data_IF_130087011989
#
_entry.id   IF_130087011989
#
_cell.length_a   1.000
_cell.length_b   1.000
_cell.length_c   1.000
_cell.angle_alpha   90.00
_cell.angle_beta   90.00
_cell.angle_gamma   90.00
#
_symmetry.space_group_name_H-M   'P 1'
#
loop_
_entity.id
_entity.type
_entity.pdbx_description
1 polymer ?
#
# COMPACT_ATOMS: atom_id res chain seq x y z
N UNK A 1 2.29 0.12 20.18
CA UNK A 1 1.68 0.67 19.18
C UNK A 1 1.21 2.41 18.90
N UNK A 2 1.17 2.94 20.14
CA UNK A 2 1.22 4.56 19.96
C UNK A 2 2.36 4.88 19.47
N UNK A 3 3.33 4.82 19.61
CA UNK A 3 4.60 4.82 18.62
C UNK A 3 5.14 4.92 17.26
N UNK A 4 4.44 3.87 16.38
CA UNK A 4 4.78 3.26 15.46
C UNK A 4 3.42 4.51 14.36
N UNK A 5 2.31 4.92 15.17
CA UNK A 5 1.04 5.27 15.13
C UNK A 5 0.97 6.77 14.84
N UNK A 6 1.91 7.14 16.01
CA UNK A 6 1.86 8.76 15.95
C UNK A 6 3.12 8.93 14.85
N UNK A 7 3.93 8.30 14.07
CA UNK A 7 4.89 8.76 12.96
C UNK A 7 4.41 8.21 11.69
N UNK A 8 2.82 8.17 11.50
CA UNK A 8 2.36 7.14 10.30
C UNK A 8 2.72 8.20 9.26
N UNK A 9 1.60 9.83 9.37
CA UNK A 9 2.25 10.95 8.13
C UNK A 9 3.70 11.03 7.75
N UNK A 10 4.44 10.37 8.55
CA UNK A 10 5.79 10.53 8.12
C UNK A 10 6.16 9.50 7.31
N UNK A 11 6.08 8.01 7.94
CA UNK A 11 5.99 7.02 6.85
C UNK A 11 5.13 7.47 5.73
N UNK A 12 3.93 7.37 5.92
CA UNK A 12 3.35 7.67 4.59
C UNK A 12 4.02 8.61 3.33
N UNK A 13 4.37 9.43 3.87
CA UNK A 13 5.13 10.53 3.31
C UNK A 13 6.29 9.81 2.35
N UNK A 14 7.38 9.40 3.30
CA UNK A 14 8.47 8.68 3.03
C UNK A 14 8.24 7.89 2.24
N UNK A 15 7.55 6.78 2.26
CA UNK A 15 6.58 5.59 1.01
C UNK A 15 6.42 6.33 -0.25
N UNK A 16 5.71 7.66 -0.31
CA UNK A 16 4.94 8.17 -1.64
C UNK A 16 6.61 8.65 -2.08
N UNK A 17 7.85 9.50 -1.38
CA UNK A 17 8.60 10.09 -1.93
C UNK A 17 9.49 8.89 -2.43
N UNK A 18 9.67 7.65 -1.60
CA UNK A 18 10.56 6.70 -2.26
C UNK A 18 9.82 5.72 -3.16
N UNK A 19 8.62 5.66 -3.55
CA UNK A 19 7.83 5.35 -4.79
C UNK A 19 8.17 6.47 -6.31
N UNK A 20 8.07 8.00 -5.67
CA UNK A 20 8.11 8.75 -6.73
C UNK A 20 9.89 8.62 -7.09
N UNK A 21 11.02 8.45 -6.27
CA UNK A 21 12.35 8.21 -6.37
C UNK A 21 12.75 7.16 -7.81
N UNK A 22 11.94 6.06 -7.23
CA UNK A 22 11.72 4.91 -8.06
C UNK A 22 11.26 5.06 -9.59
N UNK A 23 10.65 5.95 -9.59
CA UNK A 23 9.83 6.13 -11.02
C UNK A 23 10.78 6.97 -11.87
N UNK A 24 11.42 8.03 -10.81
CA UNK A 24 12.45 8.92 -11.74
C UNK A 24 13.06 7.73 -12.02
N UNK A 25 13.87 7.18 -11.29
CA UNK A 25 15.45 6.33 -11.88
C UNK A 25 15.11 5.35 -12.77
N UNK A 26 13.76 4.89 -12.86
CA UNK A 26 13.34 4.07 -13.92
C UNK A 26 13.53 5.27 -15.61
N UNK A 27 13.17 6.31 -15.54
CA UNK A 27 12.69 6.93 -16.51
C UNK A 27 14.36 7.35 -17.11
N UNK A 28 15.47 7.23 -16.47
CA UNK A 28 16.84 7.87 -16.28
C UNK A 28 17.43 6.57 -17.15
N UNK A 29 17.10 5.15 -16.45
CA UNK A 29 18.42 3.93 -16.69
C UNK A 29 17.68 3.28 -17.24
N UNK A 30 16.66 3.28 -18.07
CA UNK A 30 16.31 2.03 -19.36
C UNK A 30 16.88 0.92 -18.75
N UNK A 31 16.64 0.26 -17.88
CA UNK A 31 17.67 -1.01 -17.55
C UNK A 31 16.03 -2.29 -17.33
N UNK A 32 16.30 -3.69 -17.55
CA UNK A 32 15.77 -4.04 -17.44
C UNK A 32 15.59 -4.95 -15.59
N UNK A 33 16.41 -5.05 -15.34
CA UNK A 33 16.66 -5.06 -13.19
C UNK A 33 15.80 -4.10 -12.90
N UNK A 34 15.28 -2.99 -13.00
CA UNK A 34 14.69 -2.15 -12.86
C UNK A 34 12.88 -2.64 -12.48
N UNK A 35 12.54 -3.22 -13.63
CA UNK A 35 10.93 -3.52 -13.64
C UNK A 35 10.92 -4.39 -12.28
N UNK A 36 11.61 -5.46 -12.17
CA UNK A 36 11.72 -6.34 -11.30
C UNK A 36 11.83 -5.55 -10.00
N UNK A 37 12.61 -4.83 -9.74
CA UNK A 37 12.90 -3.89 -8.47
C UNK A 37 11.52 -2.83 -8.01
N UNK A 38 10.96 -2.57 -8.91
CA UNK A 38 9.56 -1.54 -8.78
C UNK A 38 8.36 -2.25 -8.57
N UNK A 39 8.28 -4.13 -8.60
CA UNK A 39 7.31 -4.81 -8.55
C UNK A 39 7.46 -5.30 -7.24
N UNK A 40 8.51 -5.59 -6.67
CA UNK A 40 8.89 -5.83 -5.14
C UNK A 40 9.06 -4.69 -4.55
N UNK A 41 9.26 -3.58 -4.95
CA UNK A 41 8.80 -2.17 -4.03
C UNK A 41 7.38 -1.79 -3.74
N UNK A 42 6.82 -1.79 -4.99
CA UNK A 42 5.17 -1.07 -5.02
C UNK A 42 4.88 -2.31 -4.28
N UNK A 43 4.87 -3.59 -4.25
CA UNK A 43 4.30 -4.79 -3.11
C UNK A 43 4.53 -4.22 -1.90
N UNK A 44 6.05 -3.89 -1.72
CA UNK A 44 6.38 -3.79 -0.15
C UNK A 44 6.21 -2.29 0.49
N UNK A 45 5.46 -1.75 -0.49
CA UNK A 45 5.13 -0.40 0.16
C UNK A 45 3.63 -0.72 0.07
N UNK A 46 2.91 -1.07 -0.36
CA UNK A 46 0.91 -1.46 -0.70
C UNK A 46 1.14 -2.37 0.84
N UNK A 47 2.01 -3.32 0.82
CA UNK A 47 2.20 -4.09 2.59
C UNK A 47 1.93 -3.26 3.59
N UNK A 48 2.98 -2.59 3.62
CA UNK A 48 3.47 -1.97 4.87
C UNK A 48 2.08 -0.87 5.02
N UNK A 49 1.53 -0.06 4.11
CA UNK A 49 0.25 1.28 4.27
C UNK A 49 -0.82 0.00 4.84
N UNK A 50 -1.03 -1.17 3.86
CA UNK A 50 -2.07 -2.05 4.26
C UNK A 50 -2.19 -1.95 5.84
N UNK A 51 -0.90 -2.91 6.37
CA UNK A 51 -0.61 -2.64 7.92
C UNK A 51 -0.91 -2.33 8.67
N UNK A 52 -0.41 -1.22 8.17
CA UNK A 52 -0.61 0.69 9.08
C UNK A 52 -2.49 0.62 9.23
N UNK A 53 -2.83 0.79 8.08
CA UNK A 53 -4.56 1.21 8.04
C UNK A 53 -5.31 -0.30 8.83
N UNK A 54 -4.92 -1.32 8.47
CA UNK A 54 -5.04 -2.38 9.37
C UNK A 54 -5.19 -1.83 10.79
N UNK A 55 -4.24 -1.81 11.61
CA UNK A 55 -3.70 -1.92 12.71
C UNK A 55 -4.82 -0.40 13.18
N UNK A 56 -4.45 0.79 12.68
CA UNK A 56 -5.45 1.83 12.62
C UNK A 56 -7.21 1.86 12.78
N UNK A 57 -7.41 0.78 12.02
CA UNK A 57 -8.62 0.39 11.77
C UNK A 57 -9.34 -0.51 13.15
N UNK A 58 -8.34 -1.47 13.28
CA UNK A 58 -8.76 -1.82 14.89
C UNK A 58 -8.53 -1.60 15.89
N UNK A 59 -7.50 -0.40 15.99
CA UNK A 59 -7.40 0.60 17.10
C UNK A 59 -8.44 1.25 17.92
N UNK A 60 -9.01 1.57 18.79
CA UNK A 60 -10.29 2.34 19.47
C UNK A 60 -9.96 3.84 18.97
N UNK A 61 -8.75 4.49 19.13
CA UNK A 61 -8.40 5.27 19.14
C UNK A 61 -8.66 6.17 17.52
N UNK A 62 -9.06 5.74 16.35
CA UNK A 62 -9.11 5.91 15.15
C UNK A 62 -10.37 5.83 14.70
N UNK A 63 -10.89 7.05 13.87
CA UNK A 63 -12.47 6.64 13.35
C UNK A 63 -12.25 5.83 12.31
N UNK A 64 -13.66 4.81 11.91
CA UNK A 64 -13.94 3.86 11.07
C UNK A 64 -14.44 4.37 10.22
N UNK A 65 -13.88 5.45 9.57
CA UNK A 65 -14.38 6.03 8.43
C UNK A 65 -14.85 5.28 7.48
N UNK A 66 -15.65 5.50 6.34
CA UNK A 66 -15.78 4.48 4.95
C UNK A 66 -14.85 4.35 4.07
N UNK A 67 -14.22 5.54 3.97
CA UNK A 67 -12.76 5.52 3.45
C UNK A 67 -11.84 4.83 3.66
N UNK A 68 -11.60 4.56 4.84
CA UNK A 68 -10.94 3.45 5.01
C UNK A 68 -11.53 1.83 5.10
N UNK A 69 -12.63 1.40 5.21
CA UNK A 69 -12.74 0.46 5.34
C UNK A 69 -13.26 -0.08 3.32
N UNK A 70 -13.22 0.83 2.62
CA UNK A 70 -12.49 1.13 0.93
C UNK A 70 -11.54 0.47 0.88
N UNK A 71 -10.61 1.60 1.36
CA UNK A 71 -9.54 0.98 1.53
C UNK A 71 -8.74 -0.37 1.86
N UNK A 72 -9.33 -0.34 2.47
CA UNK A 72 -8.77 -1.98 3.04
C UNK A 72 -9.36 -2.90 2.28
N UNK A 73 -10.47 -3.28 2.01
CA UNK A 73 -10.88 -4.13 0.95
C UNK A 73 -10.11 -3.95 -0.46
N UNK A 74 -9.86 -2.68 -1.12
CA UNK A 74 -9.27 -2.73 -2.20
C UNK A 74 -7.81 -3.64 -1.72
N UNK A 75 -7.44 -3.38 -0.54
CA UNK A 75 -5.88 -3.07 -0.52
C UNK A 75 -5.55 -4.90 -0.23
N UNK A 76 -6.59 -5.53 0.75
CA UNK A 76 -6.72 -6.86 0.94
C UNK A 76 -6.59 -7.50 -0.36
N UNK A 77 -7.38 -7.29 -1.55
CA UNK A 77 -7.64 -7.93 -2.85
C UNK A 77 -6.30 -7.55 -3.41
N UNK A 78 -5.53 -6.48 -3.58
CA UNK A 78 -4.09 -6.42 -3.96
C UNK A 78 -2.92 -7.29 -2.99
N UNK A 79 -3.11 -7.23 -1.61
CA UNK A 79 -1.82 -8.02 -0.71
C UNK A 79 -2.19 -9.14 -1.00
N UNK A 80 -3.66 -9.89 -0.56
CA UNK A 80 -3.75 -11.45 -1.02
C UNK A 80 -3.28 -12.30 -1.88
N UNK A 81 -4.12 -11.36 -2.98
CA UNK A 81 -3.35 -12.19 -4.53
C UNK A 81 -1.85 -11.91 -5.07
N UNK A 82 -1.40 -10.99 -4.33
CA UNK A 82 -0.19 -10.69 -4.95
C UNK A 82 0.51 -11.71 -4.05
N UNK A 83 0.09 -12.23 -2.61
CA UNK A 83 0.82 -13.28 -1.34
C UNK A 83 0.81 -14.58 -2.50
N UNK A 84 -0.41 -14.94 -2.21
CA UNK A 84 -1.31 -15.87 -3.52
C UNK A 84 -0.34 -16.39 -5.20
N UNK A 85 0.08 -14.96 -5.27
CA UNK A 85 0.79 -15.15 -6.51
C UNK A 85 2.28 -15.50 -6.26
N UNK A 86 2.80 -15.10 -5.05
CA UNK A 86 4.14 -16.05 -4.92
C UNK A 86 4.42 -17.30 -4.32
N UNK A 87 3.04 -17.61 -3.75
CA UNK A 87 3.18 -19.05 -3.03
C UNK A 87 3.32 -19.72 -4.30
N UNK A 88 1.91 -19.89 -5.32
CA UNK A 88 1.86 -20.73 -6.62
C UNK A 88 3.04 -20.78 -7.12
N UNK A 89 4.01 -19.72 -7.50
CA UNK A 89 5.14 -20.10 -8.34
C UNK A 89 6.15 -20.61 -7.60
N UNK A 90 6.22 -20.29 -6.09
CA UNK A 90 7.04 -20.99 -5.68
C UNK A 90 6.88 -23.14 -5.27
N UNK A 91 5.52 -23.04 -5.47
CA UNK A 91 5.04 -24.37 -5.65
C UNK A 91 5.18 -24.86 -7.40
N UNK A 92 5.08 -24.34 -8.06
CA UNK A 92 4.78 -24.46 -9.63
C UNK A 92 3.80 -24.98 -9.98
N UNK A 93 2.52 -24.72 -9.33
CA UNK A 93 1.19 -24.94 -9.62
C UNK A 93 0.96 -24.44 -11.32
N UNK A 94 0.35 -25.24 -12.40
CA UNK A 94 0.14 -24.64 -13.52
C UNK A 94 -0.84 -24.10 -13.03
N UNK A 95 -1.58 -22.84 -13.01
CA UNK A 95 -3.09 -22.20 -12.77
C UNK A 95 -3.01 -22.24 -14.65
N UNK A 96 -4.51 -21.94 -14.77
CA UNK A 96 -4.79 -21.01 -16.52
C UNK A 96 -4.65 -19.70 -16.34
N UNK A 97 -3.58 -18.77 -16.99
CA UNK A 97 -2.93 -17.69 -16.85
C UNK A 97 -3.90 -16.70 -17.32
N UNK A 98 -4.44 -16.50 -18.06
CA UNK A 98 -5.29 -15.69 -19.24
C UNK A 98 -6.26 -14.34 -18.28
N UNK A 99 -6.86 -15.11 -17.46
CA UNK A 99 -7.14 -14.27 -16.41
C UNK A 99 -5.84 -13.53 -15.14
N UNK A 100 -4.73 -14.46 -14.63
CA UNK A 100 -3.50 -14.18 -14.32
C UNK A 100 -2.85 -12.82 -14.71
N UNK A 101 -2.76 -13.01 -15.81
CA UNK A 101 -2.06 -11.90 -16.93
C UNK A 101 -2.61 -10.21 -16.26
N UNK A 102 -3.67 -10.19 -16.02
CA UNK A 102 -4.52 -8.85 -15.93
C UNK A 102 -4.37 -8.61 -14.52
N UNK A 103 -4.05 -9.54 -13.60
CA UNK A 103 -3.87 -9.00 -12.33
C UNK A 103 -2.90 -8.36 -11.43
N UNK A 104 -1.46 -8.45 -12.16
CA UNK A 104 -0.39 -7.92 -11.81
C UNK A 104 -0.82 -6.32 -12.60
N UNK A 105 -1.21 -5.69 -13.71
CA UNK A 105 -1.58 -5.48 -14.34
C UNK A 105 -2.52 -4.46 -13.52
N UNK A 106 -3.93 -4.88 -12.60
CA UNK A 106 -4.49 -4.11 -12.04
C UNK A 106 -3.69 -3.44 -10.67
N UNK A 107 -2.67 -4.18 -10.23
CA UNK A 107 -1.62 -4.03 -9.29
C UNK A 107 -1.08 -2.74 -9.33
N UNK A 108 -0.40 -2.93 -10.72
CA UNK A 108 0.30 -1.39 -11.05
C UNK A 108 -0.93 -0.26 -11.30
N UNK A 109 -1.85 -0.16 -11.50
CA UNK A 109 -3.18 0.63 -11.52
C UNK A 109 -3.81 1.22 -10.10
N UNK A 110 -3.77 -0.07 -9.23
CA UNK A 110 -4.35 0.43 -8.11
C UNK A 110 -3.60 0.85 -6.89
N UNK A 111 -2.33 0.62 -6.69
CA UNK A 111 -1.70 1.00 -5.92
C UNK A 111 -1.12 2.00 -6.15
N UNK A 112 -0.79 3.36 -6.70
CA UNK A 112 -0.67 4.69 -7.11
C UNK A 112 -2.04 5.05 -6.28
N UNK A 113 -2.55 4.72 -6.58
CA UNK A 113 -4.54 5.36 -5.81
C UNK A 113 -4.28 4.47 -4.81
N UNK A 114 -4.20 3.51 -4.12
CA UNK A 114 -4.08 3.23 -2.63
C UNK A 114 -3.31 3.86 -1.97
N UNK A 115 -2.10 4.41 -2.51
CA UNK A 115 -0.81 5.16 -1.75
C UNK A 115 -1.74 6.47 -1.62
N UNK A 116 -2.36 7.11 -2.59
CA UNK A 116 -2.65 8.57 -2.27
C UNK A 116 -3.67 8.15 -1.05
N UNK A 117 -4.58 7.03 -1.12
CA UNK A 117 -6.10 7.53 -0.48
C UNK A 117 -5.33 7.03 1.11
N UNK A 118 -4.34 6.14 1.27
CA UNK A 118 -3.41 5.77 2.54
C UNK A 118 -3.14 7.08 2.61
N UNK A 119 -2.32 8.17 2.31
CA UNK A 119 -1.75 9.22 2.34
C UNK A 119 -2.75 10.47 3.44
N UNK A 120 -3.91 10.50 2.39
CA UNK A 120 -5.48 10.79 2.81
C UNK A 120 -6.18 10.80 3.82
N UNK A 121 -5.79 9.44 3.89
CA UNK A 121 -6.64 8.81 5.60
C UNK A 121 -5.81 9.49 6.62
N UNK A 122 -4.08 9.12 6.26
CA UNK A 122 -2.83 9.71 7.38
C UNK A 122 -3.28 10.77 7.52
N UNK A 123 -3.61 11.97 7.09
CA UNK A 123 -3.61 13.35 7.15
C UNK A 123 -4.81 13.62 7.87
N UNK A 124 -5.89 13.20 7.60
CA UNK A 124 -7.02 13.64 8.04
C UNK A 124 -7.34 12.76 9.55
N UNK A 125 -6.88 11.64 10.00
CA UNK A 125 -6.46 10.87 11.53
C UNK A 125 -5.38 12.33 12.24
N UNK A 126 -4.67 12.34 11.63
CA UNK A 126 -3.68 13.31 12.45
C UNK A 126 -4.02 14.94 12.79
N UNK A 127 -5.06 15.49 11.78
CA UNK A 127 -6.41 16.51 12.39
C UNK A 127 -7.41 16.50 13.11
N UNK A 128 -7.85 15.27 13.34
CA UNK A 128 -9.04 14.62 14.01
C UNK A 128 -7.85 14.25 15.61
N UNK A 129 -6.90 14.18 15.57
CA UNK A 129 -6.16 13.96 16.76
C UNK A 129 -6.07 15.09 17.25
N UNK A 130 -5.62 16.08 16.68
CA UNK A 130 -5.34 17.57 17.05
C UNK A 130 -6.22 18.19 17.80
N UNK A 131 -7.74 18.24 17.05
CA UNK A 131 -8.84 18.74 17.60
C UNK A 131 -9.14 18.36 18.71
N UNK A 132 -9.14 17.13 19.12
CA UNK A 132 -9.48 16.00 20.65
C UNK A 132 -8.52 16.46 21.84
N UNK A 133 -7.05 16.82 20.99
CA UNK A 133 -5.98 16.72 22.37
C UNK A 133 -6.53 18.54 22.53
N UNK A 134 -6.82 19.04 21.76
CA UNK A 134 -7.56 21.24 22.43
C UNK A 134 -9.09 21.43 22.29
N UNK A 135 -9.65 19.90 22.57
CA UNK A 135 -10.97 19.84 23.41
C UNK A 135 -11.54 19.92 24.55
#
# INVERSE_FOLDING_TARGET
MKTLISYDPRIQQTLFILFLTTILAIAVTQKDFLYISIFVEFFLIAFVQYSLNIIKFLSKEYPKTDSRKVYIFVSTYIVITFLLFIVFNLIKIEVDFSFFEWIPISWIILSPVLMIQSLVISFYDKEDNKTIDHA
#
